data_IF_753973539121
#
_entry.id   IF_753973539121
#
_cell.length_a   1.000
_cell.length_b   1.000
_cell.length_c   1.000
_cell.angle_alpha   90.00
_cell.angle_beta   90.00
_cell.angle_gamma   90.00
#
_symmetry.space_group_name_H-M   'P 1'
#
loop_
_entity.id
_entity.type
_entity.pdbx_description
1 polymer ?
#
# COMPACT_ATOMS: atom_id res chain seq x y z
N UNK A 1 9.25 2.17 -13.12
CA UNK A 1 9.53 0.97 -12.91
C UNK A 1 10.49 1.87 -11.50
N UNK A 2 10.71 0.72 -10.53
CA UNK A 2 11.32 1.85 -9.21
C UNK A 2 12.52 0.78 -8.90
N UNK A 3 14.07 1.37 -8.97
CA UNK A 3 15.41 0.78 -8.73
C UNK A 3 15.12 0.48 -6.98
N UNK A 4 15.65 0.00 -6.56
CA UNK A 4 16.10 -0.43 -5.48
C UNK A 4 17.78 -0.56 -6.15
N UNK A 5 18.43 -0.07 -4.92
CA UNK A 5 20.27 -0.24 -4.78
C UNK A 5 20.23 -0.70 -3.82
N UNK A 6 20.65 -2.48 -4.61
CA UNK A 6 21.34 -3.55 -3.62
C UNK A 6 22.88 -3.30 -4.26
N UNK A 7 23.81 -2.94 -3.38
CA UNK A 7 25.06 -2.59 -3.74
C UNK A 7 25.96 -3.50 -2.82
N UNK A 8 25.77 -4.44 -2.58
CA UNK A 8 26.36 -5.41 -1.50
C UNK A 8 26.87 -6.41 -2.48
N UNK A 9 26.46 -7.00 -3.86
CA UNK A 9 26.99 -7.94 -4.37
C UNK A 9 27.12 -7.91 -6.25
N UNK A 10 28.20 -7.64 -6.51
CA UNK A 10 28.52 -6.92 -7.79
C UNK A 10 27.88 -8.02 -8.95
N UNK A 11 27.38 -9.45 -8.73
CA UNK A 11 27.30 -10.29 -9.02
C UNK A 11 25.85 -11.16 -9.24
N UNK A 12 25.06 -9.98 -8.53
CA UNK A 12 23.30 -10.87 -8.30
C UNK A 12 22.94 -10.55 -9.36
N UNK A 13 23.09 -9.54 -10.34
CA UNK A 13 21.61 -8.74 -10.92
C UNK A 13 21.46 -7.54 -10.62
N UNK A 14 20.12 -6.82 -11.45
CA UNK A 14 19.42 -5.77 -10.67
C UNK A 14 17.86 -6.65 -10.89
N UNK A 15 17.71 -6.10 -9.24
CA UNK A 15 16.11 -5.99 -8.88
C UNK A 15 15.50 -5.30 -9.01
N UNK A 16 14.86 -4.94 -9.76
CA UNK A 16 13.56 -3.77 -10.25
C UNK A 16 11.66 -4.23 -9.80
N UNK A 17 11.22 -3.04 -8.92
CA UNK A 17 9.60 -3.48 -8.78
C UNK A 17 9.15 -2.62 -9.21
N UNK A 18 7.57 -3.12 -9.71
CA UNK A 18 6.60 -2.74 -10.57
C UNK A 18 6.42 -1.98 -9.60
N UNK A 19 6.02 -0.76 -10.34
CA UNK A 19 5.10 0.34 -9.39
C UNK A 19 3.67 -0.24 -8.65
N UNK A 20 3.20 -1.44 -9.58
CA UNK A 20 1.60 -1.97 -9.29
C UNK A 20 2.13 -3.00 -8.16
N UNK A 21 3.17 -3.80 -8.02
CA UNK A 21 3.57 -4.42 -6.44
C UNK A 21 3.58 -3.62 -5.37
N UNK A 22 4.30 -2.28 -5.05
CA UNK A 22 4.19 -1.12 -4.22
C UNK A 22 2.34 -1.28 -3.57
N UNK A 23 1.83 -0.67 -5.10
CA UNK A 23 0.46 -0.15 -4.73
C UNK A 23 -0.11 -1.54 -4.35
N UNK A 24 0.07 -2.67 -4.61
CA UNK A 24 -0.80 -4.00 -3.83
C UNK A 24 -0.55 -3.75 -2.85
N UNK A 25 0.69 -3.90 -1.93
CA UNK A 25 1.30 -4.07 -0.89
C UNK A 25 0.60 -2.74 -0.30
N UNK A 26 0.74 -1.62 -0.82
CA UNK A 26 -0.11 -0.92 0.12
C UNK A 26 -1.64 -0.93 0.58
N UNK A 27 -2.18 -1.57 -0.28
CA UNK A 27 -3.33 -1.69 -0.14
C UNK A 27 -3.56 -3.05 0.71
N UNK A 28 -2.99 -4.09 0.46
CA UNK A 28 -2.98 -4.95 1.43
C UNK A 28 -2.96 -4.77 2.65
N UNK A 29 -1.78 -3.75 3.30
CA UNK A 29 -1.21 -3.28 4.29
C UNK A 29 -2.49 -2.46 5.36
N UNK A 30 -3.13 -1.20 4.42
CA UNK A 30 -4.21 -0.41 4.23
C UNK A 30 -5.36 -1.15 5.08
N UNK A 31 -5.45 -2.51 4.35
CA UNK A 31 -7.11 -3.44 4.57
C UNK A 31 -6.82 -3.94 5.89
N UNK A 32 -5.20 -3.88 6.19
CA UNK A 32 -5.33 -4.65 7.89
C UNK A 32 -5.96 -3.73 8.86
N UNK A 33 -5.81 -2.51 8.78
CA UNK A 33 -6.17 -1.61 9.54
C UNK A 33 -7.48 -1.39 10.32
N UNK A 34 -7.91 -1.60 11.17
CA UNK A 34 -8.86 -1.28 11.69
C UNK A 34 -9.57 -0.09 11.94
N UNK A 35 -10.75 -0.11 12.04
CA UNK A 35 -11.39 1.54 11.98
C UNK A 35 -11.84 1.95 10.38
N UNK A 36 -11.32 1.15 9.63
CA UNK A 36 -11.51 1.61 7.91
C UNK A 36 -13.01 1.07 7.75
N UNK A 37 -13.75 1.82 6.73
CA UNK A 37 -15.11 1.37 5.96
C UNK A 37 -14.82 1.50 4.37
N UNK A 38 -15.59 1.21 3.49
CA UNK A 38 -15.67 1.05 1.97
C UNK A 38 -14.82 0.19 1.49
N UNK A 39 -14.36 0.38 0.69
CA UNK A 39 -13.30 -0.55 -0.20
C UNK A 39 -12.46 -1.46 0.62
N UNK A 40 -11.22 -0.74 1.75
CA UNK A 40 -10.38 -1.47 2.17
C UNK A 40 -10.73 -2.31 3.25
N UNK A 41 -12.43 -2.35 3.94
CA UNK A 41 -12.59 -3.00 4.73
C UNK A 41 -13.15 -4.71 3.95
N UNK A 42 -13.97 -3.96 2.79
CA UNK A 42 -14.40 -5.09 2.17
C UNK A 42 -13.22 -5.71 1.26
N UNK A 43 -12.13 -5.26 1.23
CA UNK A 43 -10.73 -5.99 0.79
C UNK A 43 -10.04 -7.13 2.46
N UNK A 44 -10.05 -6.64 3.22
CA UNK A 44 -9.69 -7.12 4.53
C UNK A 44 -10.73 -8.67 4.56
N UNK A 45 -11.89 -8.83 4.14
CA UNK A 45 -12.61 -10.18 4.10
C UNK A 45 -13.10 -10.74 2.44
N UNK A 46 -11.91 -10.28 1.32
CA UNK A 46 -12.24 -11.09 0.24
C UNK A 46 -11.09 -11.94 0.17
N UNK A 47 -12.31 -12.91 -0.48
CA UNK A 47 -11.43 -14.39 -1.07
C UNK A 47 -10.18 -14.18 -2.17
N UNK A 48 -9.44 -14.75 -2.25
CA UNK A 48 -8.13 -15.13 -2.83
C UNK A 48 -8.77 -14.62 -4.61
N UNK A 49 -9.73 -15.42 -4.79
CA UNK A 49 -10.32 -15.00 -6.18
C UNK A 49 -10.85 -13.38 -6.55
N UNK A 50 -11.20 -13.03 -5.46
CA UNK A 50 -11.86 -11.75 -5.71
C UNK A 50 -10.90 -10.61 -5.79
N UNK A 51 -9.69 -10.60 -5.11
CA UNK A 51 -8.45 -10.00 -5.18
C UNK A 51 -8.33 -10.26 -6.81
N UNK A 52 -8.44 -9.04 -7.28
CA UNK A 52 -8.02 -8.55 -8.65
C UNK A 52 -7.32 -6.90 -8.67
N UNK A 53 -6.84 -6.94 -9.78
CA UNK A 53 -6.05 -5.92 -9.94
C UNK A 53 -6.71 -4.43 -9.90
N UNK A 54 -8.08 -4.05 -10.00
CA UNK A 54 -8.73 -3.21 -10.31
C UNK A 54 -9.59 -3.14 -8.78
N UNK A 55 -9.37 -3.55 -8.08
CA UNK A 55 -9.55 -3.81 -6.34
C UNK A 55 -8.47 -3.15 -5.70
N UNK A 56 -7.58 -4.09 -5.96
CA UNK A 56 -5.86 -3.56 -5.30
C UNK A 56 -5.65 -2.54 -5.87
N UNK A 57 -5.88 -1.87 -6.70
CA UNK A 57 -5.67 -0.22 -7.44
C UNK A 57 -6.18 0.60 -6.93
N UNK A 58 -7.80 0.46 -6.16
CA UNK A 58 -8.42 1.49 -5.83
C UNK A 58 -8.10 2.16 -4.62
N UNK A 59 -8.13 3.32 -4.64
CA UNK A 59 -7.60 4.46 -3.50
C UNK A 59 -6.49 4.65 -3.41
N UNK A 60 -5.05 4.50 -3.96
CA UNK A 60 -4.06 4.49 -3.93
C UNK A 60 -3.77 5.11 -4.84
N UNK A 61 -2.79 6.25 -4.60
CA UNK A 61 -2.02 7.27 -5.90
C UNK A 61 -0.57 6.92 -5.33
N UNK A 62 0.36 6.55 -6.17
CA UNK A 62 1.62 6.12 -6.30
C UNK A 62 2.27 7.11 -7.54
N UNK A 63 3.13 7.82 -6.80
CA UNK A 63 4.19 9.17 -7.40
C UNK A 63 5.48 8.64 -7.06
N UNK A 64 6.58 8.92 -8.04
CA UNK A 64 8.29 8.25 -7.92
C UNK A 64 8.87 9.53 -8.21
N UNK A 65 9.56 10.21 -7.09
CA UNK A 65 10.58 11.01 -7.43
C UNK A 65 11.63 10.41 -7.20
N UNK A 66 12.44 11.45 -7.64
CA UNK A 66 14.02 11.23 -7.63
C UNK A 66 14.65 11.16 -6.08
N UNK A 67 13.61 11.94 -5.05
CA UNK A 67 13.77 11.75 -3.89
C UNK A 67 13.06 10.59 -2.90
N UNK A 68 12.21 10.01 -3.78
CA UNK A 68 11.56 8.69 -3.07
C UNK A 68 10.02 8.28 -3.61
N UNK A 69 9.36 7.52 -2.51
CA UNK A 69 8.22 6.90 -3.36
C UNK A 69 7.13 7.73 -2.40
N UNK A 70 6.08 8.31 -3.33
CA UNK A 70 5.13 9.22 -2.20
C UNK A 70 3.75 8.35 -2.66
N UNK A 71 2.81 7.90 -1.87
CA UNK A 71 2.37 7.45 -1.69
C UNK A 71 0.96 7.44 -1.08
N UNK A 72 -0.12 8.09 -1.70
CA UNK A 72 -1.43 8.89 -1.02
C UNK A 72 -2.36 7.58 -1.01
N UNK A 73 -3.58 7.67 0.13
CA UNK A 73 -4.47 6.62 0.32
C UNK A 73 -5.71 7.50 0.41
N UNK A 74 -6.52 7.26 -0.36
CA UNK A 74 -7.71 7.97 -0.15
C UNK A 74 -8.69 6.49 0.88
N UNK A 75 -9.06 6.59 1.81
CA UNK A 75 -9.82 5.60 2.99
C UNK A 75 -11.40 6.55 3.22
N UNK A 76 -12.75 5.53 3.80
CA UNK A 76 -13.00 5.96 4.64
C UNK A 76 -13.17 5.41 5.65
N UNK A 77 -13.00 6.03 6.87
CA UNK A 77 -12.95 6.27 8.16
C UNK A 77 -14.65 5.65 9.02
N UNK A 78 -14.75 4.60 10.01
CA UNK A 78 -16.20 4.03 10.38
C UNK A 78 -16.27 5.76 11.84
N UNK A 79 -17.39 6.36 11.83
CA UNK A 79 -17.78 6.95 12.58
C UNK A 79 -17.30 6.72 13.77
N UNK A 80 -16.89 7.37 14.39
CA UNK A 80 -16.53 7.69 16.27
C UNK A 80 -14.99 6.94 16.39
N UNK A 81 -14.15 6.87 15.47
CA UNK A 81 -12.83 6.85 15.79
C UNK A 81 -12.13 7.97 15.32
N UNK A 82 -10.38 7.82 16.18
CA UNK A 82 -9.68 8.98 16.38
C UNK A 82 -9.08 8.67 15.18
N UNK A 83 -9.48 10.14 14.06
CA UNK A 83 -8.85 9.99 12.69
C UNK A 83 -7.02 10.18 12.61
N UNK A 84 -6.41 10.60 12.94
CA UNK A 84 -5.20 10.97 13.62
C UNK A 84 -4.05 9.92 13.32
N UNK A 85 -4.72 9.13 15.40
CA UNK A 85 -4.11 7.90 15.59
C UNK A 85 -4.38 6.76 14.06
N UNK A 86 -5.79 6.75 13.58
CA UNK A 86 -5.37 6.05 12.52
C UNK A 86 -5.14 5.87 11.81
N UNK A 87 -5.14 7.22 10.96
CA UNK A 87 -4.05 7.44 9.71
C UNK A 87 -2.64 7.37 10.03
N UNK A 88 -2.11 7.82 11.34
CA UNK A 88 -0.45 7.17 11.77
C UNK A 88 -0.78 6.26 11.20
N UNK A 89 -1.36 5.07 11.78
CA UNK A 89 -1.08 3.66 12.09
C UNK A 89 -1.13 3.20 10.72
N UNK A 90 -2.09 3.65 9.47
CA UNK A 90 -1.73 3.79 7.71
C UNK A 90 -0.21 3.60 7.55
N UNK A 91 -0.31 4.63 7.95
CA UNK A 91 1.32 4.82 7.23
C UNK A 91 2.40 4.02 7.63
N UNK A 92 2.25 4.01 9.52
CA UNK A 92 3.25 3.19 9.67
C UNK A 92 3.37 1.54 9.18
N UNK A 93 2.08 1.32 8.97
CA UNK A 93 2.35 -0.21 8.82
C UNK A 93 2.34 -0.06 7.11
N UNK A 94 2.06 0.80 5.94
CA UNK A 94 2.64 0.56 4.61
C UNK A 94 4.15 0.45 4.86
N UNK A 95 4.84 1.38 5.39
CA UNK A 95 6.19 1.95 5.58
C UNK A 95 7.12 0.26 6.08
N UNK A 96 6.64 -0.56 7.02
CA UNK A 96 6.84 -1.74 7.99
C UNK A 96 6.40 -2.95 6.87
N UNK A 97 5.77 -2.75 5.58
CA UNK A 97 4.88 -3.88 4.58
C UNK A 97 6.57 -4.21 3.56
#
# INVERSE_FOLDING_TARGET
>A
MVKVLDNSHKDLGKVEISPEVLISIASIATSEIDGLHGHFAELKNASPEKLNRKNLTRGIKLETKDDGIYIDVFCEFKYGINIFKTATKIQETIFNS
#
